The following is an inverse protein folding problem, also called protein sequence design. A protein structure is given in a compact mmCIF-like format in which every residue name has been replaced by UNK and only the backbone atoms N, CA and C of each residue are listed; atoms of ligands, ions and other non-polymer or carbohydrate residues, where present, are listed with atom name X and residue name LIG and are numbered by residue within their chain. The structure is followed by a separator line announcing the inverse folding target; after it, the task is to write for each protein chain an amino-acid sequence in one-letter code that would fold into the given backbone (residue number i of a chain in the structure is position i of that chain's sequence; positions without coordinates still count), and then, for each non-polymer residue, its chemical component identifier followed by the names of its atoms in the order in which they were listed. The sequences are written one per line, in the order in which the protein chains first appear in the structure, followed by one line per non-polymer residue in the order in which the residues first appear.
data_IF_441522431151
#
_entry.id   IF_441522431151
#
_cell.length_a   1.000
_cell.length_b   1.000
_cell.length_c   1.000
_cell.angle_alpha   90.00
_cell.angle_beta   90.00
_cell.angle_gamma   90.00
#
_symmetry.space_group_name_H-M   'P 1'
#
loop_
_entity.id
_entity.type
_entity.pdbx_description
1 polymer ?
#
# COMPACT_ATOMS: atom_id res chain seq x y z
N UNK A 1 17.06 -18.60 14.98
CA UNK A 1 16.32 -18.96 13.92
C UNK A 1 15.10 -20.53 14.21
N UNK A 2 14.10 -20.15 13.68
CA UNK A 2 13.01 -21.77 13.52
C UNK A 2 13.57 -22.33 12.51
N UNK A 3 13.91 -22.21 11.46
CA UNK A 3 14.83 -22.53 10.13
C UNK A 3 15.58 -23.48 10.67
N UNK A 4 17.03 -23.38 10.82
CA UNK A 4 18.14 -23.80 11.26
C UNK A 4 17.44 -25.20 12.77
N UNK A 5 16.56 -25.21 13.82
CA UNK A 5 16.00 -25.79 14.48
C UNK A 5 15.28 -26.97 13.46
N UNK A 6 14.47 -26.58 12.44
CA UNK A 6 14.26 -27.72 11.53
C UNK A 6 14.96 -28.47 10.76
N UNK A 7 15.63 -27.61 10.17
CA UNK A 7 16.94 -28.33 8.98
C UNK A 7 17.96 -29.06 10.04
N UNK A 8 18.40 -28.78 10.77
CA UNK A 8 19.12 -29.80 11.80
C UNK A 8 19.05 -30.74 12.33
N UNK A 9 17.37 -30.75 12.84
CA UNK A 9 16.33 -31.97 13.18
C UNK A 9 16.27 -33.01 11.93
N UNK A 10 15.57 -32.48 10.91
CA UNK A 10 15.04 -33.00 9.60
C UNK A 10 16.03 -33.55 9.11
N UNK A 11 16.89 -32.78 8.61
CA UNK A 11 18.01 -32.98 7.41
C UNK A 11 19.85 -33.18 8.01
N UNK A 12 19.91 -33.38 9.25
CA UNK A 12 21.01 -33.32 9.38
C UNK A 12 22.34 -33.07 9.18
N UNK A 13 21.93 -31.42 8.14
CA UNK A 13 23.14 -30.69 7.89
C UNK A 13 23.68 -29.48 8.49
N UNK A 14 24.72 -29.10 7.66
CA UNK A 14 25.28 -28.41 7.82
C UNK A 14 24.89 -26.86 7.12
N UNK A 15 24.61 -25.41 7.54
CA UNK A 15 24.26 -24.84 6.96
C UNK A 15 24.98 -24.39 5.93
N UNK A 16 26.13 -24.53 5.89
CA UNK A 16 27.03 -24.57 4.45
C UNK A 16 26.47 -25.72 3.08
N UNK A 17 25.79 -27.07 3.68
CA UNK A 17 24.91 -27.61 2.81
C UNK A 17 23.67 -27.34 2.21
N UNK A 18 23.51 -25.96 2.72
CA UNK A 18 22.05 -25.68 2.55
C UNK A 18 21.60 -25.67 0.57
N UNK A 19 20.70 -26.50 0.77
CA UNK A 19 20.08 -26.38 -1.27
C UNK A 19 18.60 -25.83 -0.96
N UNK A 20 18.54 -25.83 -2.14
CA UNK A 20 17.20 -25.52 -2.55
C UNK A 20 15.81 -26.29 -1.91
N UNK A 21 15.75 -27.34 -1.90
CA UNK A 21 14.99 -28.74 -1.67
C UNK A 21 14.64 -28.24 0.02
N UNK A 22 16.34 -28.23 0.71
CA UNK A 22 15.68 -28.08 2.71
C UNK A 22 14.91 -26.63 2.52
N UNK A 23 14.86 -25.44 1.85
CA UNK A 23 14.10 -24.78 2.21
C UNK A 23 12.88 -24.58 1.76
N UNK A 24 12.61 -26.16 0.40
CA UNK A 24 10.80 -26.11 0.33
C UNK A 24 10.33 -27.02 0.80
N UNK A 25 11.02 -27.73 1.41
CA UNK A 25 10.44 -28.65 2.55
C UNK A 25 10.34 -28.24 4.21
N UNK A 26 11.21 -27.08 4.63
CA UNK A 26 10.32 -26.63 5.92
C UNK A 26 9.53 -25.88 5.79
N UNK A 27 9.41 -24.78 4.12
CA UNK A 27 8.32 -23.82 3.97
C UNK A 27 6.93 -24.93 4.04
N UNK A 28 7.37 -25.59 2.86
CA UNK A 28 5.76 -26.71 2.86
C UNK A 28 5.40 -27.65 4.41
N UNK A 29 6.41 -27.72 4.80
CA UNK A 29 5.75 -28.28 6.64
C UNK A 29 5.23 -26.76 7.11
N UNK A 30 5.92 -26.16 7.21
CA UNK A 30 5.31 -24.67 7.83
C UNK A 30 3.91 -24.03 7.19
N UNK A 31 3.80 -24.45 5.69
CA UNK A 31 2.20 -23.90 4.96
C UNK A 31 1.49 -25.45 5.85
N UNK A 32 1.49 -26.69 5.46
CA UNK A 32 0.49 -27.49 5.99
C UNK A 32 0.36 -27.38 7.34
N UNK A 33 1.13 -26.94 8.24
CA UNK A 33 1.50 -27.36 9.83
C UNK A 33 0.06 -25.97 9.86
N UNK A 34 0.12 -25.11 9.65
CA UNK A 34 -0.88 -23.81 9.70
C UNK A 34 -2.20 -23.94 8.70
N UNK A 35 -2.08 -24.21 7.77
CA UNK A 35 -3.13 -25.02 7.62
C UNK A 35 -4.12 -25.48 7.87
N UNK A 36 -3.30 -26.84 8.85
CA UNK A 36 -4.23 -27.66 9.63
C UNK A 36 -4.83 -26.86 10.86
N UNK A 37 -4.34 -26.07 11.39
CA UNK A 37 -4.63 -25.12 12.70
C UNK A 37 -6.10 -24.15 11.63
N UNK A 38 -6.37 -24.09 10.59
CA UNK A 38 -7.20 -23.34 9.94
C UNK A 38 -6.61 -21.61 9.94
N UNK A 39 -5.26 -21.66 9.83
CA UNK A 39 -5.04 -20.23 9.39
C UNK A 39 -4.90 -19.83 7.93
N UNK A 40 -5.75 -18.59 7.92
CA UNK A 40 -6.46 -18.01 6.41
C UNK A 40 -5.08 -18.09 5.64
N UNK A 41 -5.24 -18.80 4.14
CA UNK A 41 -4.16 -18.61 3.03
C UNK A 41 -3.28 -16.81 2.74
N UNK A 42 -4.09 -15.98 2.86
CA UNK A 42 -3.91 -14.90 2.87
C UNK A 42 -2.57 -14.20 4.02
N UNK A 43 -2.78 -15.04 5.18
CA UNK A 43 -1.82 -14.53 6.54
C UNK A 43 -0.66 -15.29 6.04
N UNK A 44 -0.55 -16.72 5.98
CA UNK A 44 0.19 -17.83 5.74
C UNK A 44 1.12 -17.08 4.60
N UNK A 45 0.54 -16.58 3.48
CA UNK A 45 1.47 -16.01 2.20
C UNK A 45 2.42 -15.11 2.76
N UNK A 46 2.08 -13.93 3.73
CA UNK A 46 2.36 -12.77 4.29
C UNK A 46 3.48 -13.26 4.87
N UNK A 47 3.04 -14.25 5.70
CA UNK A 47 4.31 -14.50 6.71
C UNK A 47 5.78 -15.32 6.23
N UNK A 48 4.53 -16.40 5.22
CA UNK A 48 6.46 -16.78 3.96
C UNK A 48 7.02 -15.95 3.37
N UNK A 49 6.63 -14.98 2.77
CA UNK A 49 7.27 -14.15 2.19
C UNK A 49 8.14 -13.21 3.25
N UNK A 50 7.40 -12.73 4.28
CA UNK A 50 8.73 -12.01 5.49
C UNK A 50 9.59 -13.20 5.99
N UNK A 51 9.39 -14.41 6.37
CA UNK A 51 10.41 -15.46 6.75
C UNK A 51 11.78 -15.68 5.73
N UNK A 52 11.05 -15.79 3.99
CA UNK A 52 11.85 -15.75 2.91
C UNK A 52 13.15 -14.87 3.31
N UNK A 53 12.46 -13.73 3.30
CA UNK A 53 12.97 -12.47 3.00
C UNK A 53 14.07 -12.21 4.17
N UNK A 54 13.93 -12.91 5.73
CA UNK A 54 14.99 -13.14 6.47
C UNK A 54 16.02 -14.09 5.98
N UNK A 55 15.39 -15.72 5.15
CA UNK A 55 16.43 -16.32 4.71
C UNK A 55 17.19 -15.84 3.25
N UNK A 56 16.92 -15.07 2.59
CA UNK A 56 18.02 -14.58 1.51
C UNK A 56 18.72 -14.06 2.08
N UNK A 57 18.64 -12.94 2.95
CA UNK A 57 20.11 -12.23 3.54
C UNK A 57 20.37 -13.41 4.11
N UNK A 58 20.21 -14.17 5.44
CA UNK A 58 20.89 -15.52 5.57
C UNK A 58 22.10 -15.68 4.87
N UNK A 59 21.26 -16.48 3.44
CA UNK A 59 21.66 -17.06 2.53
C UNK A 59 22.87 -16.41 1.82
N UNK A 60 22.50 -15.57 1.49
CA UNK A 60 23.64 -14.45 0.98
C UNK A 60 24.99 -14.31 1.99
N UNK A 61 24.78 -14.70 3.15
CA UNK A 61 25.57 -13.97 4.47
C UNK A 61 26.89 -15.56 4.17
N UNK A 62 25.91 -15.99 4.05
CA UNK A 62 27.16 -17.66 4.30
C UNK A 62 27.18 -18.10 2.14
N UNK A 63 27.20 -17.05 1.78
CA UNK A 63 27.68 -17.17 0.40
C UNK A 63 26.73 -18.56 -0.76
N UNK A 64 25.46 -18.33 -0.14
CA UNK A 64 24.54 -19.00 -0.97
C UNK A 64 23.08 -18.67 -0.96
N UNK A 65 23.40 -17.27 -2.28
CA UNK A 65 21.98 -16.95 -2.44
C UNK A 65 21.55 -17.41 -3.41
N UNK A 66 21.66 -18.12 -4.29
CA UNK A 66 21.15 -18.58 -5.35
C UNK A 66 20.09 -20.73 -4.85
N UNK A 67 20.10 -20.17 -3.16
CA UNK A 67 19.57 -21.93 -2.45
C UNK A 67 17.82 -21.10 -2.45
N UNK A 68 17.80 -20.16 -2.00
CA UNK A 68 16.32 -19.55 -2.13
C UNK A 68 15.39 -19.96 -3.18
N UNK A 69 14.71 -20.75 -3.12
CA UNK A 69 12.98 -20.42 -4.31
C UNK A 69 12.39 -19.49 -4.22
N UNK A 70 11.89 -18.68 -5.72
CA UNK A 70 11.12 -18.11 -5.66
C UNK A 70 10.16 -18.11 -4.69
N UNK A 71 9.07 -16.79 -4.24
CA UNK A 71 7.93 -17.14 -3.15
C UNK A 71 7.01 -17.84 -3.65
N UNK A 72 6.95 -17.38 -5.87
CA UNK A 72 5.73 -18.35 -6.34
C UNK A 72 6.06 -19.61 -6.38
N UNK A 73 7.09 -20.11 -6.64
CA UNK A 73 7.83 -21.77 -6.18
C UNK A 73 6.92 -22.48 -5.07
N UNK A 74 7.09 -21.60 -3.86
CA UNK A 74 6.72 -22.57 -2.43
C UNK A 74 5.19 -22.18 -2.49
N UNK A 75 4.41 -21.17 -2.43
CA UNK A 75 3.19 -21.21 -2.79
C UNK A 75 2.40 -22.24 -4.14
N UNK A 76 3.16 -22.52 -4.90
CA UNK A 76 2.57 -23.32 -6.02
C UNK A 76 3.09 -25.16 -5.58
N UNK A 77 3.49 -24.98 -4.69
CA UNK A 77 3.52 -26.75 -4.47
C UNK A 77 2.47 -27.34 -3.62
N UNK A 78 1.98 -26.06 -2.72
CA UNK A 78 0.85 -26.80 -2.25
C UNK A 78 -0.30 -25.97 -2.57
N UNK A 79 -1.69 -26.46 -2.53
CA UNK A 79 -2.98 -26.32 -3.35
C UNK A 79 -3.53 -24.75 -3.35
N UNK A 80 -2.37 -24.02 -2.64
CA UNK A 80 -2.64 -22.82 -2.69
C UNK A 80 -3.28 -22.49 -4.34
N UNK A 81 -4.52 -21.89 -5.17
CA UNK A 81 -5.07 -21.31 -5.74
C UNK A 81 -4.59 -19.76 -5.35
N UNK A 82 -3.37 -18.87 -5.52
CA UNK A 82 -3.31 -18.12 -5.53
C UNK A 82 -4.25 -16.87 -6.33
N UNK A 83 -4.86 -17.53 -7.06
CA UNK A 83 -5.45 -16.90 -7.91
C UNK A 83 -7.00 -16.37 -7.47
N UNK A 84 -7.45 -17.13 -6.39
CA UNK A 84 -8.37 -16.58 -5.40
C UNK A 84 -8.51 -16.06 -3.96
N UNK A 85 -6.84 -15.72 -3.56
CA UNK A 85 -5.81 -14.80 -2.45
C UNK A 85 -6.37 -13.67 -2.93
N UNK A 86 -7.32 -12.46 -3.10
CA UNK A 86 -7.34 -11.36 -3.24
C UNK A 86 -6.10 -10.61 -2.06
N UNK A 87 -4.74 -10.65 -2.58
CA UNK A 87 -4.46 -9.57 -2.03
C UNK A 87 -5.21 -8.80 -0.47
N UNK A 88 -5.65 -8.34 0.42
CA UNK A 88 -6.59 -8.05 1.07
C UNK A 88 -6.52 -6.43 0.93
N UNK A 89 -7.50 -5.99 -0.08
CA UNK A 89 -7.94 -5.03 -0.49
C UNK A 89 -8.24 -4.40 1.02
N UNK A 90 -7.82 -4.33 1.92
CA UNK A 90 -8.02 -3.19 3.18
C UNK A 90 -7.97 -1.82 2.90
N UNK A 91 -9.46 -1.90 2.33
CA UNK A 91 -9.93 -0.42 1.99
C UNK A 91 -10.18 -0.09 3.61
N UNK A 92 -9.40 1.19 4.01
CA UNK A 92 -9.33 1.32 5.34
C UNK A 92 -10.69 2.57 5.42
N UNK A 93 -11.75 1.89 6.05
CA UNK A 93 -13.27 2.79 5.99
C UNK A 93 -12.34 4.53 6.25
N UNK A 94 -13.21 4.98 5.41
CA UNK A 94 -12.97 6.68 6.25
C UNK A 94 -13.92 6.41 7.40
N UNK A 95 -13.31 6.90 8.89
CA UNK A 95 -14.01 6.73 9.75
C UNK A 95 -14.49 8.47 9.35
N UNK A 96 -15.49 8.60 9.77
CA UNK A 96 -16.67 9.74 10.13
C UNK A 96 -15.60 11.06 11.61
N UNK A 97 -15.93 11.73 10.83
CA UNK A 97 -15.06 12.91 11.91
C UNK A 97 -15.96 12.73 13.14
N UNK A 98 -17.24 12.87 12.71
CA UNK A 98 -17.40 12.84 14.44
C UNK A 98 -17.27 11.11 15.08
N UNK A 99 -17.15 10.00 14.53
CA UNK A 99 -16.89 9.11 15.28
C UNK A 99 -15.39 8.72 15.94
N UNK A 100 -14.10 9.70 15.27
CA UNK A 100 -13.77 10.01 15.52
C UNK A 100 -13.68 10.71 16.82
N UNK A 101 -14.40 11.84 16.86
CA UNK A 101 -13.95 13.07 17.97
C UNK A 101 -15.06 11.97 19.45
N UNK A 102 -15.68 11.34 18.91
CA UNK A 102 -16.45 10.66 19.75
C UNK A 102 -15.35 9.33 20.64
N UNK A 103 -14.63 8.68 20.15
CA UNK A 103 -13.17 7.92 20.43
C UNK A 103 -12.37 8.68 20.90
N UNK A 104 -12.34 9.65 20.80
CA UNK A 104 -11.03 11.05 21.69
C UNK A 104 -12.15 10.77 22.86
N UNK A 105 -13.15 11.46 22.84
CA UNK A 105 -13.72 11.91 23.74
C UNK A 105 -14.02 10.33 25.01
N UNK A 106 -14.23 9.36 24.62
CA UNK A 106 -14.02 8.12 25.11
C UNK A 106 -13.18 7.55 26.10
N UNK A 107 -11.63 7.84 24.75
CA UNK A 107 -10.49 7.71 25.60
C UNK A 107 -10.19 8.57 27.15
N UNK A 108 -10.79 9.92 26.28
CA UNK A 108 -10.82 10.95 28.41
C UNK A 108 -11.53 10.54 29.04
N UNK A 109 -12.20 9.86 29.05
CA UNK A 109 -13.28 9.25 30.08
C UNK A 109 -12.56 7.82 30.91
N UNK A 110 -11.68 7.50 29.88
CA UNK A 110 -10.79 6.29 30.84
C UNK A 110 -9.38 6.45 31.97
N UNK A 111 -8.66 7.61 30.47
CA UNK A 111 -7.83 8.30 31.31
C UNK A 111 -7.26 9.25 30.81
N UNK A 112 -6.48 10.19 31.12
CA UNK A 112 -6.04 11.56 30.81
C UNK A 112 -4.99 10.82 29.56
N UNK A 113 -3.98 10.28 29.68
CA UNK A 113 -2.76 9.65 29.14
C UNK A 113 -3.42 8.74 28.05
N UNK A 114 -4.30 8.09 27.57
CA UNK A 114 -4.85 7.56 26.52
C UNK A 114 -5.57 8.21 25.63
N UNK A 115 -5.87 9.74 26.46
CA UNK A 115 -6.85 10.54 25.83
C UNK A 115 -5.82 11.36 24.94
N UNK A 116 -4.97 12.21 25.27
CA UNK A 116 -3.82 12.67 24.44
C UNK A 116 -2.89 11.95 23.25
N UNK A 117 -3.08 10.58 23.47
CA UNK A 117 -2.83 9.56 22.99
C UNK A 117 -2.86 9.21 21.63
N UNK A 118 -4.53 9.13 22.36
CA UNK A 118 -5.87 9.23 21.04
C UNK A 118 -5.72 10.20 20.03
N UNK A 119 -5.86 11.15 21.11
CA UNK A 119 -5.96 12.45 20.04
C UNK A 119 -4.85 12.81 19.22
N UNK A 120 -3.91 12.36 19.58
CA UNK A 120 -2.19 12.75 18.56
C UNK A 120 -2.49 11.68 17.72
N UNK A 121 -3.51 10.46 17.67
CA UNK A 121 -2.83 9.37 16.47
C UNK A 121 -4.25 9.93 15.63
N UNK A 122 -4.98 10.63 16.36
CA UNK A 122 -6.66 11.03 15.22
C UNK A 122 -6.40 12.38 14.30
N UNK A 123 -5.49 13.15 15.45
CA UNK A 123 -5.60 14.55 14.39
C UNK A 123 -4.23 14.85 13.35
N UNK A 124 -3.47 13.94 13.86
CA UNK A 124 -1.90 14.39 13.66
C UNK A 124 -1.29 13.08 12.89
N UNK A 125 -1.88 11.99 12.87
CA UNK A 125 -1.69 10.64 12.25
C UNK A 125 -0.17 9.88 12.89
N UNK A 126 -0.31 9.98 14.12
CA UNK A 126 1.10 9.77 15.08
C UNK A 126 0.81 8.05 14.96
N UNK A 127 2.41 7.44 14.93
CA UNK A 127 1.96 6.07 15.51
C UNK A 127 1.66 5.93 17.20
N UNK A 128 1.05 4.91 17.21
CA UNK A 128 0.98 4.36 18.85
C UNK A 128 2.90 4.45 19.23
N UNK A 129 3.39 4.05 19.09
CA UNK A 129 5.14 4.77 19.63
C UNK A 129 5.51 5.82 19.89
N UNK A 130 4.99 6.60 18.44
CA UNK A 130 4.91 8.20 18.45
C UNK A 130 4.32 8.89 19.67
N UNK A 131 3.17 8.68 19.83
CA UNK A 131 1.83 8.96 20.86
C UNK A 131 2.39 9.00 22.18
N UNK A 132 3.26 7.42 22.50
CA UNK A 132 3.32 7.27 24.13
C UNK A 132 4.29 8.45 24.11
N UNK A 133 5.34 8.24 23.39
CA UNK A 133 6.96 9.07 23.27
C UNK A 133 7.09 10.85 23.33
N UNK A 134 5.55 11.22 22.92
CA UNK A 134 5.34 12.92 22.90
C UNK A 134 5.85 13.49 23.98
N UNK A 135 6.87 14.55 24.21
CA UNK A 135 6.57 15.37 25.19
C UNK A 135 6.71 16.53 24.74
N UNK A 136 5.42 17.02 25.67
CA UNK A 136 4.24 18.17 25.65
C UNK A 136 5.55 19.55 24.96
N UNK A 137 6.72 19.96 25.61
CA UNK A 137 7.78 21.11 26.04
C UNK A 137 7.75 20.73 24.65
N UNK A 138 8.98 19.97 24.23
CA UNK A 138 9.42 19.69 23.00
C UNK A 138 9.04 19.62 22.09
N UNK A 139 7.85 18.93 21.45
CA UNK A 139 7.06 18.59 20.50
C UNK A 139 5.81 19.38 19.94
N UNK A 140 5.69 20.76 20.82
CA UNK A 140 4.36 21.74 20.46
C UNK A 140 5.49 22.94 20.19
N UNK A 141 5.71 23.09 18.97
CA UNK A 141 5.79 24.58 19.02
C UNK A 141 5.80 25.27 17.98
N UNK A 142 6.45 26.44 18.03
CA UNK A 142 5.75 27.68 17.08
C UNK A 142 6.91 28.25 16.21
N UNK A 143 7.22 27.85 14.76
CA UNK A 143 8.04 28.74 14.29
C UNK A 143 7.46 29.65 12.73
N UNK A 144 7.62 31.31 13.44
CA UNK A 144 6.80 31.98 11.97
C UNK A 144 5.36 32.60 12.72
N UNK A 145 5.21 32.19 13.50
CA UNK A 145 3.76 32.17 14.25
C UNK A 145 2.92 30.82 13.86
N UNK A 146 3.20 29.71 12.80
CA UNK A 146 2.49 28.64 12.46
C UNK A 146 3.04 27.61 13.06
N UNK A 147 1.83 26.76 14.12
CA UNK A 147 2.09 25.86 14.89
C UNK A 147 2.49 24.57 14.65
N UNK A 148 3.13 24.08 14.95
CA UNK A 148 3.48 22.64 14.38
C UNK A 148 3.84 21.31 15.16
N UNK A 149 3.76 19.95 15.10
CA UNK A 149 4.01 19.37 16.20
C UNK A 149 5.46 18.65 15.60
N UNK A 150 6.34 18.48 16.25
CA UNK A 150 7.64 18.05 16.13
C UNK A 150 8.07 16.89 17.11
N UNK A 151 7.74 15.82 15.60
CA UNK A 151 7.89 14.29 16.66
C UNK A 151 9.50 13.59 16.44
N UNK A 152 10.15 14.23 17.74
CA UNK A 152 11.71 13.48 17.58
C UNK A 152 11.87 11.84 18.42
N UNK A 153 10.69 11.73 19.22
CA UNK A 153 11.46 9.98 19.40
C UNK A 153 9.72 9.14 19.17
N UNK A 154 9.61 7.80 19.38
CA UNK A 154 9.04 6.71 18.90
C UNK A 154 9.23 6.75 17.34
N UNK A 155 9.70 7.43 16.51
CA UNK A 155 9.66 7.41 15.10
C UNK A 155 10.37 6.30 14.53
N UNK A 156 9.59 5.36 13.61
CA UNK A 156 10.17 4.14 13.04
C UNK A 156 11.75 4.09 12.19
N UNK A 157 12.73 4.05 12.93
CA UNK A 157 14.30 4.69 11.81
C UNK A 157 15.18 6.10 12.52
N UNK A 158 14.05 6.24 13.95
CA UNK A 158 14.76 7.31 14.46
C UNK A 158 15.15 8.71 13.43
N UNK A 159 14.10 8.63 12.64
CA UNK A 159 14.32 9.95 12.20
C UNK A 159 13.42 11.48 12.34
N UNK A 160 13.44 12.32 13.12
CA UNK A 160 12.33 13.12 13.34
C UNK A 160 11.62 13.70 12.11
N UNK A 161 10.57 14.45 12.37
CA UNK A 161 9.66 14.82 11.67
C UNK A 161 8.85 16.75 12.31
N UNK A 162 8.48 17.09 11.16
CA UNK A 162 8.03 18.35 11.33
C UNK A 162 6.16 17.84 10.73
N UNK A 163 4.99 18.06 11.76
CA UNK A 163 3.60 17.66 10.84
C UNK A 163 3.42 19.40 11.15
N UNK A 164 2.89 20.19 10.40
CA UNK A 164 1.80 21.20 10.02
C UNK A 164 0.66 21.26 10.47
N UNK A 165 0.02 22.47 10.99
CA UNK A 165 -1.44 22.37 11.34
C UNK A 165 -1.85 22.73 9.87
N UNK A 166 -2.67 21.58 9.43
CA UNK A 166 -3.06 22.22 7.55
C UNK A 166 -4.77 22.46 7.49
N UNK A 167 -5.52 21.94 8.70
CA UNK A 167 -7.02 22.08 8.61
C UNK A 167 -7.19 22.68 9.63
N UNK A 168 -8.72 23.01 9.88
CA UNK A 168 -9.19 23.73 10.86
C UNK A 168 -9.28 23.04 12.38
N UNK A 169 -9.63 21.87 12.07
CA UNK A 169 -9.31 20.77 12.72
C UNK A 169 -8.33 20.19 13.49
N UNK A 170 -7.39 20.37 12.96
CA UNK A 170 -5.79 20.20 13.43
C UNK A 170 -5.28 21.54 14.05
N UNK A 171 -5.50 22.23 13.78
CA UNK A 171 -5.56 23.84 14.45
C UNK A 171 -6.45 23.55 15.97
N UNK A 172 -7.47 23.19 16.04
CA UNK A 172 -8.58 23.40 17.15
C UNK A 172 -7.72 21.92 18.12
N UNK A 173 -7.54 20.79 17.31
CA UNK A 173 -7.06 19.74 17.92
C UNK A 173 -5.52 20.45 18.72
N UNK A 174 -4.76 20.85 17.71
CA UNK A 174 -3.60 21.61 18.85
C UNK A 174 -3.53 21.81 19.85
N UNK A 175 -4.44 23.30 19.63
CA UNK A 175 -5.27 24.13 20.72
C UNK A 175 -5.18 23.43 21.97
N UNK A 176 -6.42 22.61 21.56
CA UNK A 176 -7.32 21.83 22.75
C UNK A 176 -5.85 21.01 23.30
N UNK A 177 -5.53 20.48 23.06
CA UNK A 177 -4.40 19.38 23.34
C UNK A 177 -3.59 20.02 24.09
N UNK A 178 -2.50 20.73 23.98
CA UNK A 178 -2.07 22.14 24.27
C UNK A 178 -2.28 22.67 25.33
N UNK A 179 -3.55 23.19 25.62
CA UNK A 179 -4.11 23.86 26.76
C UNK A 179 -4.31 22.68 27.53
N UNK A 180 -4.89 21.39 27.56
CA UNK A 180 -5.29 20.28 28.26
C UNK A 180 -3.92 20.05 29.02
N UNK A 181 -2.76 20.00 28.11
CA UNK A 181 -1.39 19.03 29.11
C UNK A 181 -1.09 19.98 29.63
N UNK A 182 -1.31 21.86 29.67
CA UNK A 182 -0.75 22.65 30.38
C UNK A 182 -1.28 22.67 31.84
N UNK A 183 -2.70 22.99 31.27
CA UNK A 183 -3.90 22.64 32.69
C UNK A 183 -3.68 21.33 33.97
N UNK A 184 -3.21 20.25 33.15
CA UNK A 184 -3.29 18.78 34.01
C UNK A 184 -1.89 18.90 34.09
N UNK A 185 -0.61 19.52 33.84
CA UNK A 185 0.65 19.01 34.05
C UNK A 185 1.16 18.25 33.69
N UNK A 186 0.95 17.77 31.85
CA UNK A 186 1.02 16.37 31.73
C UNK A 186 2.50 17.26 30.63
N UNK A 187 3.62 16.84 31.13
CA UNK A 187 5.04 17.12 30.36
C UNK A 187 5.41 15.66 29.30
N UNK A 188 4.68 14.16 29.80
CA UNK A 188 4.94 13.08 28.91
C UNK A 188 3.75 13.00 28.68
N UNK A 189 3.45 11.93 27.36
CA UNK A 189 2.38 11.52 27.01
C UNK A 189 2.01 10.25 27.13
N UNK A 190 2.92 9.79 28.04
CA UNK A 190 2.69 8.51 29.10
C UNK A 190 2.78 8.68 30.41
N UNK A 191 2.21 7.63 31.19
CA UNK A 191 2.46 7.66 32.67
C UNK A 191 3.90 7.75 33.14
N UNK A 192 5.07 8.33 33.78
CA UNK A 192 6.24 8.28 34.03
C UNK A 192 6.92 7.28 34.16
N UNK A 193 5.81 6.72 35.34
CA UNK A 193 6.26 6.01 36.36
C UNK A 193 6.33 4.58 35.25
N UNK A 194 6.24 4.43 34.23
CA UNK A 194 5.83 3.35 33.02
C UNK A 194 6.96 3.74 31.96
N UNK A 195 7.69 2.43 31.74
CA UNK A 195 8.76 2.44 30.84
C UNK A 195 7.54 2.81 29.52
N UNK A 196 8.50 3.11 28.34
CA UNK A 196 7.99 3.22 26.88
C UNK A 196 7.21 1.77 26.28
N UNK A 197 7.54 0.72 26.57
CA UNK A 197 7.53 -0.32 26.53
C UNK A 197 5.93 -0.76 27.46
N UNK A 198 6.04 -0.69 28.49
CA UNK A 198 4.67 -0.76 29.16
C UNK A 198 4.08 0.11 28.90
N UNK A 199 4.04 1.25 29.11
CA UNK A 199 3.00 2.51 28.48
C UNK A 199 2.59 1.98 26.96
N UNK A 200 3.13 1.23 26.26
CA UNK A 200 2.78 1.04 24.49
C UNK A 200 1.60 -0.51 24.52
N UNK A 201 2.20 -1.46 25.67
CA UNK A 201 1.23 -2.31 26.02
C UNK A 201 0.26 -2.35 26.85
N UNK A 202 -0.28 -1.53 27.68
CA UNK A 202 -1.01 -0.82 28.42
C UNK A 202 -2.20 -0.17 27.32
N UNK A 203 -1.60 1.09 26.16
CA UNK A 203 -2.11 1.74 25.25
C UNK A 203 -2.94 0.52 24.35
N UNK A 204 -1.94 -0.23 24.09
CA UNK A 204 -2.57 -1.56 23.29
C UNK A 204 -3.86 -2.25 23.90
N UNK A 205 -3.73 -2.97 25.02
CA UNK A 205 -4.49 -3.24 26.22
C UNK A 205 -6.21 -2.40 25.82
N UNK A 206 -5.82 -0.89 26.26
CA UNK A 206 -6.52 -0.15 26.62
C UNK A 206 -7.98 -0.08 25.15
N UNK A 207 -6.90 0.05 23.96
CA UNK A 207 -7.67 0.52 22.61
C UNK A 207 -8.15 -0.47 22.43
N UNK A 208 -7.96 -1.90 22.69
CA UNK A 208 -8.43 -2.84 21.99
C UNK A 208 -9.88 -3.35 23.12
N UNK A 209 -9.56 -3.71 24.58
CA UNK A 209 -10.47 -3.96 25.33
C UNK A 209 -11.88 -2.56 25.94
N UNK A 210 -10.79 -1.21 25.81
CA UNK A 210 -11.87 -0.24 26.58
C UNK A 210 -12.37 0.27 25.10
N UNK A 211 -11.68 0.46 24.32
CA UNK A 211 -11.83 1.57 23.12
C UNK A 211 -13.30 0.75 22.20
N UNK A 212 -12.66 -0.66 22.51
CA UNK A 212 -13.03 -1.56 21.01
C UNK A 212 -12.74 -1.51 19.60
N UNK A 213 -11.19 -0.87 19.64
CA UNK A 213 -10.61 -0.93 18.36
C UNK A 213 -9.65 -1.94 18.60
N UNK A 214 -10.61 -3.43 18.09
CA UNK A 214 -10.05 -4.47 17.69
C UNK A 214 -9.86 -4.28 16.47
N UNK A 215 -9.00 -5.54 15.64
CA UNK A 215 -9.25 -5.37 14.06
C UNK A 215 -10.60 -6.43 13.68
N UNK A 216 -11.06 -6.36 14.34
CA UNK A 216 -12.66 -7.26 14.07
C UNK A 216 -13.83 -6.33 14.16
N UNK A 217 -13.80 -5.32 15.05
CA UNK A 217 -14.69 -3.96 15.57
C UNK A 217 -14.72 -2.90 14.82
N UNK A 218 -13.37 -2.56 15.00
CA UNK A 218 -13.04 -1.53 13.81
C UNK A 218 -12.49 -1.99 12.77
N UNK A 219 -12.37 -1.51 11.27
CA UNK A 219 -11.59 -1.79 10.14
C UNK A 219 -9.94 -1.44 10.14
N UNK A 220 -9.64 -1.81 11.12
CA UNK A 220 -8.08 -1.52 11.07
C UNK A 220 -7.72 -0.71 12.75
N UNK A 221 -6.75 -2.03 13.55
CA UNK A 221 -6.41 -1.88 14.45
C UNK A 221 -6.00 -0.27 14.69
N UNK A 222 -5.73 0.19 15.95
CA UNK A 222 -5.37 1.82 16.09
C UNK A 222 -4.24 2.36 15.00
N UNK A 223 -3.57 1.93 14.11
CA UNK A 223 -3.03 2.33 12.73
C UNK A 223 -4.76 2.81 12.03
N UNK A 224 -5.38 2.17 12.19
CA UNK A 224 -6.80 2.84 11.21
C UNK A 224 -6.64 4.02 11.30
N UNK A 225 -7.03 4.98 12.59
CA UNK A 225 -6.67 6.15 12.61
C UNK A 225 -5.44 7.18 11.93
N UNK A 226 -4.63 6.54 11.86
CA UNK A 226 -3.23 7.10 11.12
C UNK A 226 -3.73 6.88 9.55
N UNK A 227 -4.64 6.03 9.10
CA UNK A 227 -5.20 5.65 7.75
C UNK A 227 -5.95 6.49 7.23
N UNK A 228 -7.08 6.78 8.45
CA UNK A 228 -8.26 8.13 8.38
C UNK A 228 -7.24 9.58 8.29
N UNK A 229 -6.30 9.73 8.87
CA UNK A 229 -5.63 10.75 8.61
C UNK A 229 -5.22 10.97 7.32
N UNK A 230 -4.84 10.28 7.13
CA UNK A 230 -4.12 10.02 5.62
C UNK A 230 -5.12 10.07 4.58
N UNK A 231 -6.53 9.69 4.52
CA UNK A 231 -7.18 9.78 3.52
C UNK A 231 -7.42 11.18 3.94
N UNK A 232 -8.14 11.86 4.87
CA UNK A 232 -8.71 13.15 5.08
C UNK A 232 -8.27 14.32 4.64
N UNK A 233 -6.34 14.20 4.91
CA UNK A 233 -5.61 14.69 4.12
C UNK A 233 -5.38 14.98 2.83
N UNK A 234 -5.82 13.84 2.10
CA UNK A 234 -5.73 13.97 0.80
C UNK A 234 -7.12 14.14 -0.02
N UNK A 235 -7.75 13.71 0.54
CA UNK A 235 -9.86 14.59 0.57
C UNK A 235 -9.93 15.70 -0.15
N UNK A 236 -9.16 16.45 0.91
CA UNK A 236 -9.20 17.75 0.37
C UNK A 236 -8.09 18.52 -0.84
N UNK A 237 -7.49 17.03 -1.93
CA UNK A 237 -7.09 17.37 -3.14
C UNK A 237 -7.71 17.86 -3.72
N UNK A 238 -7.65 19.23 -4.06
CA UNK A 238 -7.87 19.87 -5.22
C UNK A 238 -6.57 19.24 -6.32
N UNK A 239 -7.18 18.80 -7.18
CA UNK A 239 -6.15 18.31 -8.82
C UNK A 239 -5.03 19.72 -9.12
N UNK A 240 -6.02 20.80 -9.05
CA UNK A 240 -5.53 22.40 -9.50
C UNK A 240 -4.73 22.83 -8.24
N UNK A 241 -5.05 22.08 -7.21
CA UNK A 241 -3.82 22.99 -5.73
C UNK A 241 -3.22 22.10 -5.32
N UNK A 242 -2.01 23.20 -4.91
CA UNK A 242 -0.87 22.30 -4.75
C UNK A 242 -0.40 21.84 -3.43
N UNK A 243 -1.26 20.35 -3.32
CA UNK A 243 -1.01 19.78 -2.24
C UNK A 243 -0.65 18.30 -2.85
N UNK A 244 1.04 18.05 -3.03
CA UNK A 244 1.39 16.45 -3.46
C UNK A 244 1.36 15.52 -2.49
N UNK A 245 1.04 14.15 -3.02
CA UNK A 245 1.23 13.22 -2.06
C UNK A 245 2.44 12.73 -1.12
N UNK A 246 3.72 13.66 -1.65
CA UNK A 246 4.85 14.20 -0.82
C UNK A 246 4.52 14.51 0.07
N UNK A 247 3.98 15.84 0.45
CA UNK A 247 3.59 16.40 1.95
C UNK A 247 3.06 15.37 3.10
N UNK A 248 2.12 14.65 2.34
CA UNK A 248 1.08 13.83 3.04
C UNK A 248 2.32 12.34 3.15
N UNK A 249 2.82 11.68 2.30
CA UNK A 249 4.11 11.13 3.03
C UNK A 249 5.08 11.81 3.82
N UNK A 250 5.29 13.11 3.31
CA UNK A 250 6.45 13.70 4.84
C UNK A 250 5.90 14.04 6.06
N UNK A 251 4.34 14.37 6.06
CA UNK A 251 3.78 13.96 7.65
C UNK A 251 3.90 12.78 8.26
N UNK A 252 3.32 12.04 7.09
CA UNK A 252 3.68 10.07 7.85
C UNK A 252 5.10 9.88 8.34
N UNK A 253 6.72 10.52 7.79
CA UNK A 253 7.93 10.09 7.56
C UNK A 253 8.15 9.13 6.80
N UNK A 254 7.17 8.80 5.56
CA UNK A 254 7.79 7.80 4.92
C UNK A 254 8.63 8.26 3.79
N UNK A 255 9.10 9.14 3.43
CA UNK A 255 9.80 10.00 2.39
C UNK A 255 9.85 9.57 1.12
N UNK A 256 8.49 8.53 0.93
CA UNK A 256 8.60 8.10 -0.20
C UNK A 256 7.21 7.73 -0.64
N UNK A 257 6.54 8.43 -1.94
CA UNK A 257 5.54 8.57 -2.18
C UNK A 257 4.38 7.07 -2.18
N UNK A 258 5.13 6.29 -2.42
CA UNK A 258 4.89 4.75 -2.97
C UNK A 258 3.81 4.63 -1.75
N UNK A 259 4.66 4.22 -0.56
CA UNK A 259 4.28 4.32 1.13
C UNK A 259 2.66 5.01 1.35
N UNK A 260 2.87 6.22 0.57
CA UNK A 260 0.75 6.77 1.10
C UNK A 260 0.11 5.99 0.19
N UNK A 261 0.53 5.62 -0.68
CA UNK A 261 -0.42 4.94 -1.35
C UNK A 261 -1.22 3.63 -0.51
N UNK A 262 -0.13 3.07 0.40
CA UNK A 262 -0.87 1.98 1.32
C UNK A 262 -2.08 2.41 2.20
N UNK A 263 -1.71 3.66 2.40
CA UNK A 263 -2.75 4.28 3.13
C UNK A 263 -4.19 4.93 2.87
N UNK A 264 -4.11 5.27 1.43
CA UNK A 264 -5.31 5.31 0.84
C UNK A 264 -6.22 4.24 0.50
N UNK A 265 -5.68 3.03 0.97
CA UNK A 265 -6.92 2.34 0.43
C UNK A 265 -6.61 1.65 -1.07
N UNK A 266 -5.39 1.44 -1.59
CA UNK A 266 -5.39 1.60 -3.24
C UNK A 266 -5.41 2.81 -3.63
N UNK A 267 -4.18 3.72 -4.43
CA UNK A 267 -4.86 4.65 -5.64
C UNK A 267 -6.01 4.04 -6.11
N UNK A 268 -6.89 4.67 -5.96
CA UNK A 268 -8.36 4.22 -6.39
C UNK A 268 -8.16 2.94 -8.00
N UNK A 269 -9.31 2.03 -8.02
CA UNK A 269 -9.76 1.65 -9.00
C UNK A 269 -10.38 2.68 -9.30
N UNK A 270 -9.86 3.25 -10.67
CA UNK A 270 -10.86 4.06 -11.64
C UNK A 270 -12.07 4.10 -11.49
N UNK A 271 -12.94 4.78 -11.04
CA UNK A 271 -14.13 4.85 -10.67
C UNK A 271 -15.34 3.94 -10.31
N UNK A 272 -16.54 4.65 -10.81
CA UNK A 272 -17.87 3.20 -10.75
C UNK A 272 -17.48 2.26 -11.65
N UNK A 273 -17.03 2.62 -12.92
CA UNK A 273 -17.03 1.89 -13.74
C UNK A 273 -15.75 0.48 -13.93
N UNK A 274 -16.29 -0.72 -14.46
CA UNK A 274 -15.25 -2.25 -14.79
C UNK A 274 -15.24 -1.66 -16.07
N UNK A 275 -13.88 -2.61 -16.71
CA UNK A 275 -13.56 -2.67 -18.03
C UNK A 275 -13.98 -2.50 -19.08
N UNK A 276 -15.47 -3.07 -18.87
CA UNK A 276 -16.28 -3.11 -19.85
C UNK A 276 -16.93 -1.71 -20.07
N UNK A 277 -17.39 -1.07 -18.19
CA UNK A 277 -17.75 0.22 -18.32
C UNK A 277 -16.77 1.24 -18.88
N UNK A 278 -15.43 0.90 -18.80
CA UNK A 278 -14.88 2.02 -19.11
C UNK A 278 -14.47 2.49 -20.78
N UNK A 279 -14.36 0.41 -21.37
CA UNK A 279 -14.93 0.51 -22.56
C UNK A 279 -16.21 1.57 -23.67
N UNK A 280 -17.34 1.06 -22.61
CA UNK A 280 -18.26 1.56 -23.38
C UNK A 280 -18.43 3.66 -23.10
N UNK A 281 -17.67 4.32 -22.24
CA UNK A 281 -17.48 5.46 -21.83
C UNK A 281 -16.93 5.94 -22.78
N UNK A 282 -15.44 5.24 -23.45
CA UNK A 282 -14.54 5.41 -24.38
C UNK A 282 -15.50 5.50 -26.00
N UNK A 283 -15.78 4.61 -26.06
CA UNK A 283 -16.87 4.46 -27.25
C UNK A 283 -17.99 5.45 -27.18
N UNK A 284 -18.65 5.48 -26.00
CA UNK A 284 -19.69 7.11 -26.18
C UNK A 284 -19.40 8.31 -26.19
N UNK A 285 -17.84 9.02 -25.93
CA UNK A 285 -17.95 10.40 -25.58
C UNK A 285 -16.33 10.41 -26.52
N UNK A 286 -16.29 10.27 -27.20
CA UNK A 286 -15.09 11.15 -28.05
C UNK A 286 -15.01 12.41 -28.23
N UNK A 287 -13.41 13.39 -27.38
CA UNK A 287 -13.40 14.11 -27.83
C UNK A 287 -13.79 15.40 -26.23
N UNK A 288 -13.69 14.82 -25.32
CA UNK A 288 -13.32 16.11 -24.14
C UNK A 288 -12.25 15.45 -23.20
N UNK A 289 -11.94 16.89 -22.35
CA UNK A 289 -11.18 16.64 -21.39
C UNK A 289 -10.58 14.97 -20.75
N UNK A 290 -11.83 14.70 -20.54
CA UNK A 290 -11.93 13.24 -19.30
C UNK A 290 -11.56 11.56 -20.48
N UNK A 291 -11.82 11.82 -21.75
CA UNK A 291 -11.27 11.09 -22.38
C UNK A 291 -10.02 10.41 -21.94
N UNK A 292 -9.14 11.45 -22.25
CA UNK A 292 -7.58 10.78 -21.78
C UNK A 292 -7.49 10.12 -20.62
N UNK A 293 -8.11 11.25 -19.61
CA UNK A 293 -8.07 10.13 -18.02
C UNK A 293 -8.80 8.87 -18.12
N UNK A 294 -10.22 8.61 -18.89
CA UNK A 294 -10.66 7.63 -18.86
C UNK A 294 -10.15 6.57 -19.58
N UNK A 295 -8.87 6.60 -20.54
CA UNK A 295 -8.11 5.94 -21.46
C UNK A 295 -7.50 5.79 -20.23
N UNK A 296 -6.73 6.26 -19.47
CA UNK A 296 -5.16 6.08 -18.70
C UNK A 296 -5.84 5.29 -17.76
N UNK A 297 -7.22 5.21 -17.19
CA UNK A 297 -7.81 4.49 -16.15
C UNK A 297 -8.25 2.65 -16.92
N UNK A 298 -8.57 3.18 -17.96
CA UNK A 298 -8.66 1.63 -18.77
C UNK A 298 -7.59 1.11 -19.08
N UNK A 299 -6.45 1.28 -19.25
CA UNK A 299 -4.82 0.87 -19.96
C UNK A 299 -3.97 0.39 -18.22
N UNK A 300 -4.76 1.44 -17.11
CA UNK A 300 -3.74 0.62 -15.85
C UNK A 300 -5.21 -0.86 -15.51
N UNK A 301 -6.31 -0.46 -15.57
CA UNK A 301 -6.92 -1.62 -14.59
C UNK A 301 -6.87 -3.17 -16.12
N UNK A 302 -6.82 -2.93 -17.47
CA UNK A 302 -5.96 -3.36 -18.10
C UNK A 302 -4.87 -4.16 -17.92
N UNK A 303 -3.79 -3.56 -17.89
CA UNK A 303 -2.62 -3.96 -17.88
C UNK A 303 -3.03 -4.95 -16.28
N UNK A 304 -3.17 -4.32 -15.04
CA UNK A 304 -3.31 -4.92 -13.50
C UNK A 304 -3.97 -6.52 -13.92
N UNK A 305 -5.11 -6.42 -14.68
CA UNK A 305 -6.15 -7.91 -14.56
C UNK A 305 -5.92 -8.68 -16.22
N UNK A 306 -5.51 -8.16 -17.07
CA UNK A 306 -5.18 -8.97 -18.28
C UNK A 306 -3.58 -8.30 -18.69
N UNK A 307 -2.85 -8.58 -18.15
CA UNK A 307 -1.16 -7.88 -18.46
C UNK A 307 -0.74 -7.97 -20.00
N UNK A 308 -1.13 -9.15 -20.68
CA UNK A 308 -0.58 -9.91 -22.11
C UNK A 308 -1.62 -8.98 -22.86
N UNK A 309 -2.60 -8.79 -22.66
CA UNK A 309 -3.30 -8.20 -23.23
C UNK A 309 -3.64 -6.87 -23.62
N UNK A 310 -3.27 -5.96 -22.27
CA UNK A 310 -3.11 -4.67 -22.42
C UNK A 310 -1.84 -4.58 -22.84
N UNK A 311 -0.35 -5.31 -22.35
CA UNK A 311 0.48 -4.42 -24.13
C UNK A 311 0.34 -5.05 -25.06
N UNK A 312 -0.67 -6.54 -25.30
CA UNK A 312 -0.15 -6.79 -27.06
C UNK A 312 -1.14 -5.24 -27.58
N UNK A 313 -2.51 -4.84 -26.84
CA UNK A 313 -2.93 -3.71 -27.70
C UNK A 313 -1.97 -2.30 -27.02
N UNK A 314 -1.23 -2.03 -26.36
CA UNK A 314 -0.57 -0.62 -26.77
C UNK A 314 0.61 -0.94 -27.60
N UNK A 315 1.26 -2.35 -27.89
CA UNK A 315 1.78 -2.46 -28.91
C UNK A 315 1.02 -2.46 -30.71
N UNK A 316 -0.08 -3.26 -30.53
CA UNK A 316 -0.36 -2.91 -31.49
C UNK A 316 -0.86 -1.09 -32.14
N UNK A 317 -1.26 -0.65 -31.04
CA UNK A 317 -1.35 0.77 -31.58
C UNK A 317 -0.16 1.50 -31.83
N UNK A 318 0.95 1.52 -30.97
CA UNK A 318 2.13 2.24 -31.46
C UNK A 318 2.72 1.51 -32.54
N UNK A 319 2.48 0.55 -33.06
CA UNK A 319 2.75 0.28 -34.96
C UNK A 319 2.28 0.60 -35.59
N UNK A 320 0.45 0.67 -35.14
CA UNK A 320 -0.16 1.48 -36.21
C UNK A 320 -0.18 2.84 -35.98
N UNK A 321 0.19 3.62 -35.22
CA UNK A 321 0.47 5.22 -35.15
C UNK A 321 1.38 5.75 -35.82
N UNK A 322 2.72 5.31 -35.19
CA UNK A 322 4.02 5.91 -35.45
C UNK A 322 5.05 4.62 -36.33
N UNK A 323 5.63 6.10 -37.82
CA UNK A 323 6.49 4.93 -38.31
C UNK A 323 7.80 5.19 -37.83
N UNK A 324 8.12 4.00 -37.09
CA UNK A 324 9.25 3.70 -36.33
C UNK A 324 10.03 4.10 -35.43
N UNK A 325 9.44 5.02 -34.51
CA UNK A 325 10.11 5.50 -33.00
C UNK A 325 10.01 5.13 -32.27
N UNK A 326 11.04 4.91 -31.59
CA UNK A 326 11.31 4.00 -30.25
C UNK A 326 10.90 2.55 -29.64
N UNK A 327 10.17 1.55 -30.74
CA UNK A 327 9.68 0.31 -30.73
C UNK A 327 10.52 -0.56 -29.96
N UNK A 328 11.72 0.03 -29.57
CA UNK A 328 13.33 -0.98 -28.88
C UNK A 328 12.91 -0.87 -27.36
N UNK A 329 12.57 0.59 -26.72
CA UNK A 329 11.89 0.74 -25.44
C UNK A 329 10.92 -0.12 -25.07
N UNK A 330 9.81 -0.36 -25.88
CA UNK A 330 8.53 -0.92 -25.63
C UNK A 330 9.03 -2.48 -25.70
N UNK A 331 9.95 -2.97 -26.73
CA UNK A 331 10.23 -4.31 -27.18
C UNK A 331 11.35 -5.13 -25.97
N UNK A 332 12.37 -4.02 -25.50
CA UNK A 332 12.74 -4.51 -23.97
C UNK A 332 12.03 -4.71 -22.49
N UNK A 333 10.96 -3.74 -23.07
CA UNK A 333 9.77 -3.92 -21.91
C UNK A 333 8.92 -5.42 -22.07
N UNK A 334 8.40 -5.55 -22.76
CA UNK A 334 7.99 -6.85 -23.25
C UNK A 334 9.11 -8.26 -23.33
N UNK A 335 9.90 -7.86 -23.46
CA UNK A 335 11.17 -8.88 -22.88
C UNK A 335 11.48 -8.91 -21.77
N UNK A 336 11.57 -8.20 -20.94
CA UNK A 336 11.45 -7.80 -19.42
C UNK A 336 10.41 -8.90 -18.96
N UNK A 337 9.02 -8.24 -18.96
CA UNK A 337 8.06 -9.24 -18.43
C UNK A 337 7.49 -9.92 -18.63
N UNK A 338 7.43 -10.18 -19.86
CA UNK A 338 6.47 -11.16 -21.07
C UNK A 338 7.37 -12.58 -21.46
N UNK A 339 9.35 -11.66 -21.36
CA UNK A 339 10.40 -13.42 -21.79
C UNK A 339 9.91 -13.07 -23.43
N UNK A 340 11.27 -13.55 -23.97
CA UNK A 340 11.59 -13.43 -25.53
C UNK A 340 11.09 -14.20 -26.24
N UNK A 341 10.01 -15.40 -25.84
CA UNK A 341 9.38 -16.51 -26.70
C UNK A 341 8.21 -16.00 -27.25
N UNK A 342 7.30 -15.15 -26.23
CA UNK A 342 6.33 -14.80 -26.98
C UNK A 342 5.50 -13.75 -27.65
N UNK A 343 4.99 -13.68 -28.83
CA UNK A 343 4.24 -13.24 -29.83
C UNK A 343 3.31 -12.48 -28.86
N UNK A 344 3.36 -11.15 -29.26
CA UNK A 344 1.91 -10.58 -29.40
C UNK A 344 0.78 -10.58 -29.93
N UNK A 345 -0.50 -10.69 -29.32
CA UNK A 345 -1.96 -10.62 -30.13
C UNK A 345 -1.94 -10.11 -31.25
N UNK A 346 -2.03 -10.65 -32.44
CA UNK A 346 -2.52 -9.86 -33.91
C UNK A 346 -3.95 -9.70 -33.23
N UNK A 347 -4.40 -8.56 -34.37
CA UNK A 347 -5.38 -7.43 -33.99
C UNK A 347 -6.71 -8.67 -34.16
N UNK A 348 -6.64 -9.50 -34.52
CA UNK A 348 -8.16 -10.64 -34.63
C UNK A 348 -7.57 -11.16 -33.09
N UNK A 349 -7.05 -11.52 -32.47
CA UNK A 349 -7.03 -11.91 -31.25
C UNK A 349 -6.77 -11.07 -30.43
N UNK A 350 -6.86 -9.74 -30.46
CA UNK A 350 -7.01 -8.82 -29.79
C UNK A 350 -8.26 -8.23 -29.74
N UNK A 351 -9.03 -8.62 -31.00
CA UNK A 351 -10.34 -8.26 -30.80
C UNK A 351 -11.33 -9.09 -30.70
N UNK A 352 -11.10 -10.50 -30.22
CA UNK A 352 -11.49 -11.72 -29.58
C UNK A 352 -11.33 -11.90 -27.94
N UNK A 353 -10.07 -11.17 -27.32
CA UNK A 353 -9.94 -10.76 -26.18
C UNK A 353 -10.80 -9.84 -25.40
N UNK A 354 -10.65 -8.88 -26.02
CA UNK A 354 -11.83 -7.62 -26.12
C UNK A 354 -13.41 -7.75 -26.05
N UNK A 355 -13.66 -8.79 -27.03
CA UNK A 355 -14.78 -9.25 -26.69
C UNK A 355 -15.63 -10.12 -25.62
N UNK A 356 -14.01 -10.77 -25.34
CA UNK A 356 -14.43 -11.91 -24.22
C UNK A 356 -14.56 -10.66 -22.45
N UNK A 357 -14.40 -9.61 -22.72
CA UNK A 357 -14.21 -8.64 -21.41
C UNK A 357 -15.62 -7.50 -21.35
N UNK A 358 -15.99 -7.60 -23.01
CA UNK A 358 -16.86 -6.01 -23.31
C UNK A 358 -17.73 -7.02 -24.21
N UNK A 359 -18.94 -6.14 -24.80
CA UNK A 359 -19.27 -6.40 -26.13
C UNK A 359 -18.45 -6.89 -27.58
N UNK A 360 -18.86 -7.78 -28.28
CA UNK A 360 -18.45 -7.50 -29.70
C UNK A 360 -17.97 -6.11 -30.36
N UNK A 361 -19.28 -5.32 -30.44
CA UNK A 361 -19.63 -3.80 -31.10
C UNK A 361 -18.75 -3.13 -30.83
N UNK A 362 -18.95 -3.06 -28.64
CA UNK A 362 -17.79 -1.94 -28.28
C UNK A 362 -16.62 -2.04 -28.29
N UNK A 363 -16.31 -3.39 -28.31
CA UNK A 363 -14.29 -3.69 -28.69
C UNK A 363 -14.20 -3.40 -30.46
N UNK A 364 -15.13 -3.58 -31.35
CA UNK A 364 -14.94 -3.04 -32.37
C UNK A 364 -14.69 -1.57 -32.35
N UNK A 365 -15.62 -0.63 -32.24
CA UNK A 365 -15.75 0.46 -32.41
C UNK A 365 -14.65 1.43 -31.04
N UNK A 366 -14.24 0.82 -30.58
CA UNK A 366 -12.82 0.71 -29.54
C UNK A 366 -11.59 0.76 -29.94
N UNK A 367 -11.40 -0.11 -31.09
CA UNK A 367 -10.20 -0.39 -31.71
C UNK A 367 -10.06 0.37 -32.52
N UNK A 368 -11.19 0.71 -33.38
CA UNK A 368 -10.98 2.17 -34.79
C UNK A 368 -11.12 3.23 -33.95
N UNK A 369 -11.58 3.33 -32.77
CA UNK A 369 -11.07 4.84 -32.37
C UNK A 369 -10.02 4.94 -31.36
N UNK A 370 -9.34 3.85 -31.00
CA UNK A 370 -8.21 4.06 -30.10
C UNK A 370 -7.17 4.08 -31.32
N UNK A 371 -7.32 3.68 -32.40
CA UNK A 371 -6.31 3.77 -33.52
C UNK A 371 -6.13 5.39 -34.25
N UNK A 372 -7.06 6.06 -33.78
CA UNK A 372 -6.71 7.68 -34.15
C UNK A 372 -6.63 8.04 -32.53
N UNK A 373 -6.27 8.00 -31.29
CA UNK A 373 -6.35 8.76 -29.87
C UNK A 373 -5.41 9.49 -30.27
N UNK A 374 -3.96 8.61 -30.04
CA UNK A 374 -2.54 8.37 -29.07
C UNK A 374 -1.23 7.94 -29.61
N UNK A 375 -0.62 9.38 -29.59
CA UNK A 375 0.54 9.34 -30.00
C UNK A 375 1.33 8.20 -28.86
N UNK A 376 2.54 7.79 -29.69
CA UNK A 376 3.44 6.55 -28.95
C UNK A 376 3.95 7.26 -27.21
N UNK A 377 4.89 8.45 -27.76
CA UNK A 377 4.76 9.53 -26.38
C UNK A 377 3.85 9.69 -25.02
N UNK A 378 3.00 9.83 -26.01
CA UNK A 378 1.43 10.15 -24.67
C UNK A 378 1.52 8.37 -24.25
N UNK A 379 1.52 7.99 -24.73
CA UNK A 379 1.65 6.37 -23.80
C UNK A 379 2.48 6.17 -22.99
N UNK A 380 3.75 6.24 -23.81
CA UNK A 380 4.93 5.90 -22.59
C UNK A 380 5.01 7.49 -21.56
N UNK A 381 4.71 8.36 -21.70
CA UNK A 381 4.95 9.60 -20.30
C UNK A 381 3.21 9.08 -19.23
N UNK A 382 2.21 8.60 -19.80
CA UNK A 382 1.35 8.85 -19.45
C UNK A 382 0.89 7.23 -18.51
N UNK A 383 1.31 6.16 -19.69
CA UNK A 383 0.92 4.54 -19.15
C UNK A 383 1.76 4.04 -18.67
N UNK A 384 2.89 3.92 -19.71
CA UNK A 384 4.37 3.24 -19.35
C UNK A 384 5.03 3.02 -18.03
N UNK A 385 5.64 4.77 -18.37
CA UNK A 385 6.31 4.74 -16.79
C UNK A 385 6.00 5.17 -15.77
N UNK A 386 4.51 5.29 -16.19
CA UNK A 386 3.87 5.44 -14.18
C UNK A 386 3.49 3.85 -13.99
N UNK A 387 3.32 2.51 -14.75
CA UNK A 387 3.22 1.07 -14.68
C UNK A 387 4.72 0.91 -14.04
N UNK A 388 5.97 0.86 -14.96
CA UNK A 388 7.09 0.57 -14.64
C UNK A 388 7.35 0.89 -13.49
N UNK A 389 7.21 2.14 -13.31
CA UNK A 389 7.69 2.61 -11.80
C UNK A 389 6.79 1.51 -10.62
N UNK A 390 5.78 1.37 -10.68
CA UNK A 390 4.78 0.18 -9.87
C UNK A 390 5.61 -1.14 -10.01
N UNK A 391 6.00 -1.44 -11.04
CA UNK A 391 6.31 -2.89 -11.25
C UNK A 391 7.79 -3.16 -11.06
N UNK A 392 8.89 -2.16 -11.14
CA UNK A 392 10.34 -2.37 -11.21
C UNK A 392 10.68 -1.78 -9.95
N UNK A 393 9.93 -0.91 -8.84
CA UNK A 393 10.61 -0.59 -7.10
C UNK A 393 9.37 -1.21 -6.95
N UNK A 394 9.93 -2.61 -6.18
CA UNK A 394 9.41 -3.64 -5.25
C UNK A 394 10.40 -4.03 -4.60
#
# INVERSE_FOLDING_TARGET
MKFFKYAAKEFRIDPRQLKTEHVEAYFHHKITERLNRGVEPKVIAKRIDNELSHLKFFAWWISKPNCIPKFSKIMKAETFRLENCPMSNFRSSHTDTSALRKKVNDAFKINDYLGVQVMAMAYFGLRPAESVSLEHQESFCSEGGRPFIHVLKGSKGGKPRKILMKTVDQHDAFEQLSSFCTERGIELFRNPNLSVQEALRLQRKQLVEELGLSKEVFEGSAYSMRHSFASRMMDGYNPNGERSSLEVSEDLGHHRTEVTAVYVGNMERAGEDTIPGLLTALVSNPMHSSTKDRLKMFFRELLVSHTFLGFSLLFWCAYTHNEGRDLEALAARKQAILGKKRNLYTEEVLMEKLSSISTKSTAEQFLIQFNQCCPADWIEKNVMAPFDANLFFK
#
